data_IF_354531616963
#
_entry.id   IF_354531616963
#
_cell.length_a   1.000
_cell.length_b   1.000
_cell.length_c   1.000
_cell.angle_alpha   90.00
_cell.angle_beta   90.00
_cell.angle_gamma   90.00
#
_symmetry.space_group_name_H-M   'P 1'
#
loop_
_entity.id
_entity.type
_entity.pdbx_description
1 polymer ?
#
# COMPACT_ATOMS: atom_id res chain seq x y z
N UNK A 1 -36.21 11.95 -32.53
CA UNK A 1 -35.75 10.60 -31.74
C UNK A 1 -34.69 10.70 -31.48
N UNK A 2 -34.01 10.92 -30.56
CA UNK A 2 -32.72 11.14 -30.02
C UNK A 2 -32.56 11.24 -28.40
N UNK A 3 -33.18 11.70 -27.90
CA UNK A 3 -33.38 11.81 -26.17
C UNK A 3 -33.61 10.29 -25.69
N UNK A 4 -34.26 9.42 -26.92
CA UNK A 4 -34.49 8.06 -26.31
C UNK A 4 -33.38 7.01 -26.52
N UNK A 5 -32.38 7.42 -27.34
CA UNK A 5 -31.17 6.33 -27.70
C UNK A 5 -29.89 7.36 -26.77
N UNK A 6 -29.80 9.02 -26.32
CA UNK A 6 -29.34 8.92 -25.14
C UNK A 6 -29.56 7.92 -23.46
N UNK A 7 -30.50 8.14 -23.35
CA UNK A 7 -31.17 7.29 -22.37
C UNK A 7 -30.68 5.80 -22.46
N UNK A 8 -31.01 5.27 -23.37
CA UNK A 8 -30.36 3.88 -23.67
C UNK A 8 -29.11 3.99 -23.39
N UNK A 9 -28.36 4.85 -24.17
CA UNK A 9 -26.61 4.28 -23.87
C UNK A 9 -26.25 5.16 -21.95
N UNK A 10 -27.00 6.04 -21.42
CA UNK A 10 -27.05 6.17 -20.28
C UNK A 10 -26.74 4.85 -19.31
N UNK A 11 -28.10 4.17 -19.56
CA UNK A 11 -28.46 3.22 -19.12
C UNK A 11 -27.52 1.83 -19.17
N UNK A 12 -26.84 1.87 -20.47
CA UNK A 12 -25.83 0.54 -20.79
C UNK A 12 -24.85 1.01 -20.11
N UNK A 13 -24.16 2.24 -19.71
CA UNK A 13 -23.06 3.10 -19.23
C UNK A 13 -23.61 2.59 -17.67
N UNK A 14 -24.41 2.90 -17.11
CA UNK A 14 -24.34 2.39 -15.66
C UNK A 14 -24.35 0.82 -15.53
N UNK A 15 -25.17 0.42 -16.34
CA UNK A 15 -25.47 -1.44 -15.78
C UNK A 15 -23.25 -1.61 -16.28
N UNK A 16 -22.83 -1.26 -17.00
CA UNK A 16 -21.37 -1.94 -17.24
C UNK A 16 -20.43 -0.95 -16.04
N UNK A 17 -20.87 -0.16 -15.16
CA UNK A 17 -20.13 0.07 -14.23
C UNK A 17 -20.76 -0.82 -12.86
N UNK A 18 -21.77 -0.67 -12.71
CA UNK A 18 -22.39 -1.86 -11.39
C UNK A 18 -21.54 -3.10 -11.63
N UNK A 19 -22.01 -3.92 -13.12
CA UNK A 19 -20.96 -4.89 -13.35
C UNK A 19 -19.19 -4.63 -13.06
N UNK A 20 -18.55 -4.12 -13.06
CA UNK A 20 -17.40 -3.61 -12.85
C UNK A 20 -17.31 -3.77 -11.56
N UNK A 21 -17.71 -2.99 -10.64
CA UNK A 21 -18.15 -2.90 -9.63
C UNK A 21 -18.41 -4.14 -8.71
N UNK A 22 -18.98 -4.99 -9.16
CA UNK A 22 -19.49 -6.50 -8.64
C UNK A 22 -18.58 -7.45 -8.97
N UNK A 23 -17.78 -7.22 -10.42
CA UNK A 23 -17.23 -7.99 -10.33
C UNK A 23 -15.48 -7.71 -9.65
N UNK A 24 -15.26 -6.57 -9.16
CA UNK A 24 -14.21 -6.28 -8.26
C UNK A 24 -14.57 -6.86 -6.26
N UNK A 25 -15.52 -6.65 -6.09
CA UNK A 25 -16.15 -7.09 -4.92
C UNK A 25 -16.42 -8.70 -4.73
N UNK A 26 -16.46 -9.77 -5.92
CA UNK A 26 -17.02 -10.84 -6.32
C UNK A 26 -15.26 -11.25 -6.29
N UNK A 27 -14.67 -10.88 -6.76
CA UNK A 27 -13.34 -11.28 -7.30
C UNK A 27 -12.23 -11.34 -6.18
N UNK A 28 -11.49 -12.84 -6.05
CA UNK A 28 -10.50 -12.78 -5.13
C UNK A 28 -9.15 -11.96 -5.12
N UNK A 29 -9.18 -11.89 -6.29
CA UNK A 29 -8.05 -10.98 -6.91
C UNK A 29 -8.21 -9.33 -6.98
N UNK A 30 -8.11 -8.75 -5.44
CA UNK A 30 -8.10 -7.35 -5.78
C UNK A 30 -7.19 -6.76 -7.12
N UNK A 31 -8.03 -5.57 -7.90
CA UNK A 31 -7.40 -4.62 -8.73
C UNK A 31 -6.84 -3.81 -7.92
N UNK A 32 -5.38 -3.67 -8.69
CA UNK A 32 -4.16 -2.88 -8.05
C UNK A 32 -2.83 -3.21 -7.43
N UNK A 33 -2.10 -2.43 -6.94
CA UNK A 33 -0.89 -3.15 -6.81
C UNK A 33 -1.31 -3.85 -5.37
N UNK A 34 -0.44 -4.96 -5.21
CA UNK A 34 -0.55 -5.80 -3.75
C UNK A 34 -0.44 -5.14 -3.03
N UNK A 35 -1.01 -5.25 -1.83
CA UNK A 35 -0.99 -4.82 0.00
C UNK A 35 0.14 -4.77 0.41
N UNK A 36 0.16 -6.21 0.26
CA UNK A 36 1.32 -6.94 0.96
C UNK A 36 3.04 -6.82 0.78
N UNK A 37 2.76 -6.62 -0.07
CA UNK A 37 4.25 -6.75 -1.09
C UNK A 37 5.29 -5.37 -0.59
N UNK A 38 5.92 -5.38 0.26
CA UNK A 38 7.06 -4.72 -0.01
C UNK A 38 8.05 -4.85 -0.68
N UNK A 39 8.50 -4.75 -1.84
CA UNK A 39 9.14 -5.29 -2.79
C UNK A 39 10.67 -4.90 -2.55
N UNK A 40 11.21 -4.63 -1.81
CA UNK A 40 12.52 -3.82 -1.91
C UNK A 40 13.24 -4.24 -0.42
N UNK A 41 12.66 -4.94 0.55
CA UNK A 41 13.53 -5.21 1.78
C UNK A 41 13.29 -6.76 2.09
N UNK A 42 14.39 -7.45 1.67
CA UNK A 42 14.59 -8.96 2.13
C UNK A 42 15.21 -8.91 3.27
N UNK A 43 14.93 -8.61 4.32
CA UNK A 43 15.20 -9.34 5.21
C UNK A 43 16.36 -8.54 6.43
N UNK A 44 17.42 -7.59 5.97
CA UNK A 44 18.23 -6.85 6.54
C UNK A 44 18.18 -5.70 7.53
N UNK A 45 16.87 -4.80 7.35
CA UNK A 45 16.59 -3.61 8.02
C UNK A 45 15.87 -3.76 9.20
N UNK A 46 15.19 -5.05 9.76
CA UNK A 46 14.72 -5.26 11.37
C UNK A 46 15.55 -5.19 12.43
N UNK A 47 16.71 -6.05 11.79
CA UNK A 47 17.36 -5.90 13.01
C UNK A 47 18.46 -4.38 13.49
N UNK A 48 18.87 -3.22 12.50
CA UNK A 48 19.12 -1.86 12.51
C UNK A 48 17.89 -1.20 12.80
N UNK A 49 16.44 -1.72 11.99
CA UNK A 49 14.96 -0.30 13.12
C UNK A 49 15.44 -0.60 14.16
N UNK A 50 15.18 -2.18 14.96
CA UNK A 50 15.39 -2.08 16.10
C UNK A 50 16.53 -1.51 16.78
N UNK A 51 17.74 -1.38 16.54
CA UNK A 51 18.76 -0.60 16.81
C UNK A 51 18.45 0.48 16.59
N UNK A 52 17.85 1.01 15.75
CA UNK A 52 17.73 2.55 15.95
C UNK A 52 15.87 2.93 16.95
N UNK A 53 15.91 1.91 17.18
CA UNK A 53 14.48 2.47 18.14
C UNK A 53 15.21 2.55 19.61
N UNK A 54 16.00 1.39 20.30
CA UNK A 54 17.10 1.43 21.01
C UNK A 54 18.26 2.54 21.28
N UNK A 55 19.29 3.24 20.35
CA UNK A 55 19.77 3.51 20.22
C UNK A 55 19.29 4.91 19.24
N UNK A 56 19.43 6.21 20.69
CA UNK A 56 19.06 7.71 20.10
C UNK A 56 20.35 8.41 19.23
N UNK A 57 21.36 7.80 19.05
CA UNK A 57 22.06 8.82 18.49
C UNK A 57 22.57 8.35 17.01
N UNK A 58 21.67 6.95 16.66
CA UNK A 58 21.77 6.91 14.91
C UNK A 58 20.65 7.92 14.55
N UNK A 59 21.12 8.58 12.99
CA UNK A 59 20.05 9.19 12.62
C UNK A 59 19.09 8.89 11.00
N UNK A 60 17.87 9.70 11.48
CA UNK A 60 17.45 8.69 10.18
C UNK A 60 17.80 8.49 8.45
N UNK A 61 19.04 10.10 8.49
CA UNK A 61 19.51 10.24 7.12
C UNK A 61 20.72 9.25 7.02
N UNK A 62 20.57 8.75 7.86
CA UNK A 62 21.93 7.46 7.82
C UNK A 62 21.81 6.49 7.83
N UNK A 63 20.36 5.71 7.93
CA UNK A 63 19.72 4.94 7.73
C UNK A 63 19.15 4.98 6.36
N UNK A 64 18.50 6.34 5.48
CA UNK A 64 18.43 6.36 4.92
C UNK A 64 19.61 5.82 3.40
N UNK A 65 20.66 6.53 3.58
CA UNK A 65 21.87 6.68 2.56
C UNK A 65 22.68 5.36 2.75
N UNK A 66 22.45 4.37 4.10
CA UNK A 66 22.82 3.32 4.12
C UNK A 66 22.48 1.81 3.38
N UNK A 67 20.99 1.97 3.18
CA UNK A 67 20.17 1.08 2.71
C UNK A 67 19.42 1.36 1.36
N UNK A 68 19.86 2.96 0.79
CA UNK A 68 19.45 3.33 -0.02
C UNK A 68 17.32 3.35 -0.53
N UNK A 69 17.11 3.81 0.72
CA UNK A 69 15.66 3.62 1.02
C UNK A 69 15.23 5.28 0.90
N UNK A 70 13.79 5.44 0.36
CA UNK A 70 13.10 6.74 0.78
C UNK A 70 12.70 6.88 2.11
N UNK A 71 12.39 7.84 2.27
CA UNK A 71 11.72 8.70 3.89
C UNK A 71 10.90 7.80 4.03
N UNK A 72 9.72 7.52 2.67
CA UNK A 72 8.41 6.96 2.81
C UNK A 72 8.43 5.83 3.26
N UNK A 73 9.20 4.67 2.71
CA UNK A 73 10.29 3.64 2.93
C UNK A 73 10.48 3.29 4.09
N UNK A 74 10.94 3.88 5.18
CA UNK A 74 11.87 4.22 6.25
C UNK A 74 10.70 4.04 7.10
N UNK A 75 9.56 4.97 7.52
CA UNK A 75 8.81 5.37 7.88
C UNK A 75 7.54 4.08 7.84
N UNK A 76 7.52 4.04 7.05
CA UNK A 76 6.46 2.30 6.78
C UNK A 76 6.61 1.07 7.42
N UNK A 77 8.22 1.05 7.40
CA UNK A 77 8.84 0.32 8.44
C UNK A 77 8.93 0.47 9.49
N UNK A 78 9.48 1.62 10.53
CA UNK A 78 9.14 1.58 11.51
C UNK A 78 7.71 1.45 12.02
N UNK A 79 6.69 2.01 11.62
CA UNK A 79 5.19 1.76 11.42
C UNK A 79 4.57 0.37 12.17
N UNK A 80 5.26 -0.29 11.02
CA UNK A 80 5.68 -2.16 11.16
C UNK A 80 5.98 -2.50 12.07
N UNK A 81 7.23 -2.40 11.93
CA UNK A 81 8.35 -2.79 13.85
C UNK A 81 7.48 -2.28 14.86
N UNK A 82 7.20 -0.91 15.16
CA UNK A 82 6.39 -0.45 15.99
C UNK A 82 4.72 -1.19 16.50
N UNK A 83 3.96 -1.70 15.15
CA UNK A 83 2.90 -2.14 15.18
C UNK A 83 2.87 -3.76 15.61
N UNK A 84 4.35 -4.33 15.68
CA UNK A 84 4.41 -5.73 15.74
C UNK A 84 5.07 -5.81 17.00
N UNK A 85 4.98 -5.16 17.46
CA UNK A 85 5.92 -4.70 19.26
C UNK A 85 4.75 -3.70 19.71
N UNK A 86 3.83 -4.77 20.16
CA UNK A 86 2.18 -4.57 20.97
C UNK A 86 3.28 -4.78 22.40
N UNK A 87 3.33 -3.16 22.90
CA UNK A 87 3.11 -3.66 24.24
C UNK A 87 2.36 -3.69 24.91
N UNK A 88 2.10 -5.07 25.67
CA UNK A 88 1.08 -5.68 26.60
C UNK A 88 1.52 -5.36 27.62
#
# INVERSE_FOLDING_TARGET
MLIVELDTVLKERDLIVKKIKQGDITSDKKSGRKESKLDKIINEPESYIKEYLLNRSIKQIDLMKKYNISINILKKYIKLVKGSVNYI
#
